data_IF_238853123846
#
_entry.id   IF_238853123846
#
_cell.length_a   1.000
_cell.length_b   1.000
_cell.length_c   1.000
_cell.angle_alpha   90.00
_cell.angle_beta   90.00
_cell.angle_gamma   90.00
#
_symmetry.space_group_name_H-M   'P 1'
#
loop_
_entity.id
_entity.type
_entity.pdbx_description
1 polymer ?
#
# COMPACT_ATOMS: atom_id res chain seq x y z
N UNK A 1 -20.65 -20.94 -23.28
CA UNK A 1 -21.01 -21.45 -22.18
C UNK A 1 -19.76 -20.86 -21.05
N UNK A 2 -20.42 -19.94 -20.64
CA UNK A 2 -19.56 -19.25 -19.45
C UNK A 2 -19.01 -19.72 -18.77
N UNK A 3 -17.40 -19.90 -18.24
CA UNK A 3 -16.91 -20.48 -17.43
C UNK A 3 -16.44 -19.90 -16.27
N UNK A 4 -17.45 -19.01 -15.73
CA UNK A 4 -17.73 -18.65 -14.38
C UNK A 4 -19.13 -18.06 -13.99
N UNK A 5 -19.83 -19.57 -14.09
CA UNK A 5 -21.44 -18.68 -13.94
C UNK A 5 -21.79 -19.30 -12.36
N UNK A 6 -21.06 -20.13 -11.86
CA UNK A 6 -20.55 -20.20 -10.44
C UNK A 6 -20.40 -18.95 -9.47
N UNK A 7 -19.73 -17.95 -9.92
CA UNK A 7 -19.04 -16.85 -9.30
C UNK A 7 -19.95 -15.53 -9.12
N UNK A 8 -21.16 -15.90 -10.65
CA UNK A 8 -21.81 -14.43 -10.78
C UNK A 8 -23.02 -15.34 -9.97
N UNK A 9 -23.56 -16.67 -9.40
CA UNK A 9 -24.43 -16.96 -9.24
C UNK A 9 -24.36 -16.89 -6.83
N UNK A 10 -23.25 -16.79 -6.66
CA UNK A 10 -22.95 -16.24 -5.32
C UNK A 10 -23.40 -15.51 -4.59
N UNK A 11 -24.24 -14.41 -4.94
CA UNK A 11 -25.04 -13.59 -4.77
C UNK A 11 -26.18 -13.88 -4.55
N UNK A 12 -27.09 -14.72 -5.02
CA UNK A 12 -28.25 -15.90 -4.56
C UNK A 12 -28.30 -16.71 -3.43
N UNK A 13 -26.92 -16.89 -3.03
CA UNK A 13 -27.07 -17.89 -2.27
C UNK A 13 -26.06 -17.48 -0.45
N UNK A 14 -25.85 -16.18 -0.70
CA UNK A 14 -25.79 -15.29 0.29
C UNK A 14 -25.88 -13.59 0.08
N UNK A 15 -26.60 -13.28 0.96
CA UNK A 15 -27.54 -12.07 1.06
C UNK A 15 -26.26 -11.09 1.61
N UNK A 16 -25.23 -10.87 1.86
CA UNK A 16 -23.95 -10.27 1.91
C UNK A 16 -23.09 -9.94 0.66
N UNK A 17 -23.23 -10.70 0.09
CA UNK A 17 -22.92 -10.43 -1.41
C UNK A 17 -23.35 -9.88 -2.32
N UNK A 18 -23.23 -8.35 -2.23
CA UNK A 18 -23.53 -7.54 -3.82
C UNK A 18 -23.61 -7.98 -4.74
N UNK A 19 -24.68 -7.91 -5.60
CA UNK A 19 -24.44 -7.79 -7.44
C UNK A 19 -23.71 -7.04 -7.57
N UNK A 20 -23.25 -5.87 -7.77
CA UNK A 20 -22.68 -5.65 -8.10
C UNK A 20 -20.54 -5.31 -8.00
N UNK A 21 -19.78 -5.25 -8.77
CA UNK A 21 -18.31 -5.46 -8.61
C UNK A 21 -17.83 -4.05 -7.55
N UNK A 22 -18.88 -2.75 -7.35
CA UNK A 22 -18.17 -1.31 -7.74
C UNK A 22 -17.45 -1.28 -6.52
N UNK A 23 -17.46 -1.72 -5.59
CA UNK A 23 -16.64 -1.51 -4.15
C UNK A 23 -15.23 -1.93 -4.80
N UNK A 24 -15.41 -2.98 -4.96
CA UNK A 24 -14.11 -3.63 -5.57
C UNK A 24 -13.41 -2.66 -6.96
N UNK A 25 -14.18 -2.32 -7.82
CA UNK A 25 -13.87 -1.63 -8.45
C UNK A 25 -13.07 -0.31 -8.30
N UNK A 26 -13.86 0.56 -7.31
CA UNK A 26 -13.64 2.02 -6.70
C UNK A 26 -12.21 1.68 -5.63
N UNK A 27 -11.95 0.79 -5.33
CA UNK A 27 -10.40 0.68 -4.45
C UNK A 27 -9.10 0.61 -5.25
N UNK A 28 -9.85 -0.77 -6.62
CA UNK A 28 -8.67 -0.41 -7.62
C UNK A 28 -8.52 0.57 -8.42
N UNK A 29 -9.31 1.76 -8.49
CA UNK A 29 -9.27 2.68 -9.68
C UNK A 29 -7.99 3.73 -9.21
N UNK A 30 -8.25 3.95 -7.88
CA UNK A 30 -7.28 4.53 -6.82
C UNK A 30 -5.65 3.92 -7.44
N UNK A 31 -5.70 2.77 -7.28
CA UNK A 31 -4.86 1.72 -7.23
C UNK A 31 -3.72 2.11 -8.74
N UNK A 32 -4.62 2.08 -10.13
CA UNK A 32 -4.98 1.50 -10.95
C UNK A 32 -4.46 3.29 -11.76
N UNK A 33 -5.10 4.57 -11.11
CA UNK A 33 -4.93 5.64 -11.41
C UNK A 33 -3.50 5.93 -11.13
N UNK A 34 -3.20 6.04 -9.91
CA UNK A 34 -1.80 6.11 -9.29
C UNK A 34 -0.61 5.50 -10.11
N UNK A 35 -0.56 4.57 -10.43
CA UNK A 35 0.09 3.82 -12.06
C UNK A 35 0.14 4.64 -13.15
N UNK A 36 -1.11 4.99 -13.19
CA UNK A 36 -0.98 5.80 -14.63
C UNK A 36 -0.54 7.16 -14.83
N UNK A 37 -0.61 7.60 -13.56
CA UNK A 37 0.24 9.36 -13.22
C UNK A 37 1.73 8.90 -13.20
N UNK A 38 2.31 7.30 -12.58
CA UNK A 38 3.61 7.65 -12.54
C UNK A 38 4.00 7.00 -13.94
N UNK A 39 3.63 6.24 -14.63
CA UNK A 39 3.96 5.76 -15.90
C UNK A 39 4.04 7.17 -17.24
N UNK A 40 3.56 7.69 -16.96
CA UNK A 40 4.34 8.84 -17.74
C UNK A 40 5.27 9.28 -17.54
N UNK A 41 6.24 9.25 -16.48
CA UNK A 41 7.14 9.31 -16.39
C UNK A 41 8.16 8.05 -16.63
N UNK A 42 8.29 8.16 -17.97
CA UNK A 42 9.18 6.94 -19.08
C UNK A 42 10.63 5.91 -18.06
N UNK A 43 10.34 4.65 -18.67
CA UNK A 43 11.42 3.64 -18.48
C UNK A 43 12.17 3.49 -18.03
N UNK A 44 12.45 3.17 -16.91
CA UNK A 44 13.07 2.41 -16.31
C UNK A 44 12.84 1.42 -15.13
N UNK A 45 12.96 0.14 -15.73
CA UNK A 45 12.54 -1.13 -14.33
C UNK A 45 12.88 -0.79 -12.63
N UNK A 46 14.37 -0.20 -12.66
CA UNK A 46 14.30 0.26 -11.22
C UNK A 46 13.27 1.81 -10.52
N UNK A 47 12.80 2.51 -11.38
CA UNK A 47 12.26 3.09 -11.15
C UNK A 47 10.69 2.72 -10.75
N UNK A 48 9.83 2.03 -11.55
CA UNK A 48 9.01 1.33 -11.39
C UNK A 48 8.57 1.04 -9.78
N UNK A 49 9.99 0.34 -9.44
CA UNK A 49 9.62 -0.29 -7.98
C UNK A 49 9.84 0.88 -6.99
N UNK A 50 10.73 1.65 -7.33
CA UNK A 50 11.11 2.84 -6.21
C UNK A 50 9.58 3.59 -6.33
N UNK A 51 9.09 3.95 -6.98
CA UNK A 51 7.55 4.36 -7.84
C UNK A 51 6.22 4.05 -6.69
N UNK A 52 6.33 2.87 -7.07
CA UNK A 52 5.60 1.60 -6.40
C UNK A 52 5.95 1.89 -4.58
N UNK A 53 6.78 1.90 -4.55
CA UNK A 53 7.36 2.23 -2.75
C UNK A 53 7.03 3.46 -2.66
N UNK A 54 6.89 4.18 -3.42
CA UNK A 54 6.37 5.59 -2.54
C UNK A 54 5.14 6.00 -2.98
N UNK A 55 4.18 5.43 -3.35
CA UNK A 55 2.96 5.39 -3.56
C UNK A 55 1.90 4.41 -2.75
N UNK A 56 2.67 2.88 -2.15
CA UNK A 56 2.36 2.23 -1.23
C UNK A 56 2.31 2.29 0.03
N UNK A 57 3.97 2.82 0.44
CA UNK A 57 4.03 3.53 1.70
C UNK A 57 3.56 4.52 2.55
N UNK A 58 2.78 5.56 1.75
CA UNK A 58 1.51 6.23 2.17
C UNK A 58 0.03 5.61 2.71
N UNK A 59 0.12 4.78 1.80
CA UNK A 59 -1.12 4.13 1.85
C UNK A 59 -0.83 2.87 2.60
N UNK A 60 -0.05 2.40 3.49
CA UNK A 60 0.17 1.42 3.99
C UNK A 60 0.45 2.29 5.69
N UNK A 61 0.81 3.21 5.86
CA UNK A 61 0.51 4.77 6.66
C UNK A 61 -0.81 4.94 7.25
N UNK A 62 -1.30 5.09 5.91
CA UNK A 62 -3.15 5.54 6.36
C UNK A 62 -4.01 4.61 6.95
N UNK A 63 -3.57 3.41 6.46
CA UNK A 63 -4.40 2.16 6.84
C UNK A 63 -3.80 1.67 8.28
N UNK A 64 -2.90 2.39 8.52
CA UNK A 64 -1.98 1.99 10.10
C UNK A 64 -2.49 3.20 11.44
N UNK A 65 -3.16 4.30 10.73
CA UNK A 65 -3.36 5.26 11.03
C UNK A 65 -2.24 6.49 11.42
N UNK A 66 -0.89 6.38 10.62
CA UNK A 66 0.20 6.68 11.14
C UNK A 66 0.12 7.91 10.78
N UNK A 67 0.85 8.97 11.00
CA UNK A 67 1.50 10.35 10.22
C UNK A 67 2.15 10.00 8.96
N UNK A 68 2.06 10.04 7.85
CA UNK A 68 3.11 9.51 6.66
C UNK A 68 3.96 10.58 6.66
N UNK A 69 3.89 11.63 6.70
CA UNK A 69 4.73 12.58 6.99
C UNK A 69 5.95 12.56 8.00
N UNK A 70 5.54 12.49 9.19
CA UNK A 70 6.22 12.32 10.33
C UNK A 70 6.84 10.94 9.81
N UNK A 71 6.52 9.69 9.23
CA UNK A 71 7.18 8.30 9.20
C UNK A 71 8.05 8.54 7.37
N UNK A 72 7.88 9.95 6.81
CA UNK A 72 8.95 9.81 5.91
C UNK A 72 10.22 10.80 5.82
N UNK A 73 9.65 11.61 6.76
CA UNK A 73 11.03 12.35 7.25
C UNK A 73 12.16 11.53 8.27
N UNK A 74 11.68 10.80 8.82
CA UNK A 74 12.40 9.67 10.04
C UNK A 74 13.15 8.73 9.47
N UNK A 75 12.33 8.47 7.99
CA UNK A 75 12.78 7.76 6.97
C UNK A 75 13.98 8.07 6.45
N UNK A 76 14.14 9.53 5.47
CA UNK A 76 14.87 10.21 4.87
C UNK A 76 16.09 10.21 5.52
N UNK A 77 15.74 10.55 6.78
CA UNK A 77 17.27 10.86 8.23
C UNK A 77 17.94 9.87 8.18
N UNK A 78 17.07 8.38 8.06
CA UNK A 78 17.86 7.15 8.43
C UNK A 78 18.17 6.05 7.32
N UNK A 79 18.20 6.62 6.34
CA UNK A 79 18.38 6.01 5.03
C UNK A 79 19.43 5.87 4.89
N UNK A 80 20.41 7.05 4.88
CA UNK A 80 22.20 7.00 4.59
C UNK A 80 22.51 6.18 5.29
N UNK A 81 22.19 6.32 6.70
CA UNK A 81 23.20 5.42 7.60
C UNK A 81 22.95 3.60 7.85
N UNK A 82 21.49 3.10 7.27
CA UNK A 82 20.88 2.22 7.56
C UNK A 82 21.52 0.87 7.00
N UNK A 83 21.81 -0.36 7.49
CA UNK A 83 22.35 -1.12 6.60
C UNK A 83 20.84 -2.42 5.66
N UNK A 84 21.24 -2.30 4.46
CA UNK A 84 20.23 -2.81 3.40
C UNK A 84 19.84 -4.41 4.27
N UNK A 85 20.26 -4.63 5.23
CA UNK A 85 20.02 -6.14 5.87
C UNK A 85 18.98 -5.50 6.92
N UNK A 86 18.61 -4.65 6.90
CA UNK A 86 17.44 -4.15 8.40
C UNK A 86 16.70 -3.61 8.03
N UNK A 87 16.47 -3.78 6.28
CA UNK A 87 15.03 -2.51 6.17
C UNK A 87 13.86 -2.90 6.47
N UNK A 88 13.31 -3.91 7.36
CA UNK A 88 12.31 -4.63 7.74
C UNK A 88 12.06 -3.56 8.98
N UNK A 89 13.17 -2.60 9.62
CA UNK A 89 12.88 -2.13 10.56
C UNK A 89 11.77 -0.71 10.33
N UNK A 90 12.34 -0.79 8.92
CA UNK A 90 11.69 0.56 7.94
C UNK A 90 10.48 0.74 8.13
N UNK A 91 9.65 -0.32 7.92
CA UNK A 91 8.76 -0.68 7.71
C UNK A 91 7.65 0.19 8.46
N UNK A 92 6.27 0.57 8.22
CA UNK A 92 5.19 1.72 9.17
C UNK A 92 5.12 0.80 10.57
N UNK A 93 4.80 -0.66 10.61
CA UNK A 93 4.97 -1.43 11.39
C UNK A 93 5.36 -1.28 12.40
N UNK A 94 6.70 -1.53 12.29
CA UNK A 94 7.81 -1.75 13.37
C UNK A 94 8.41 -0.39 13.37
N UNK A 95 8.14 0.59 12.97
CA UNK A 95 8.60 2.14 13.05
C UNK A 95 7.71 2.56 14.10
N UNK A 96 6.38 2.40 14.14
CA UNK A 96 5.45 2.42 15.18
C UNK A 96 5.86 2.07 16.18
N UNK A 97 6.04 0.47 16.18
CA UNK A 97 6.45 -0.19 17.39
C UNK A 97 7.53 0.29 17.89
N UNK A 98 8.73 0.79 17.32
CA UNK A 98 9.98 1.16 17.38
C UNK A 98 9.49 2.89 18.54
N UNK A 99 8.85 3.71 17.86
CA UNK A 99 8.46 5.16 18.78
C UNK A 99 7.76 5.22 19.83
N UNK A 100 6.85 3.84 19.88
CA UNK A 100 6.13 3.42 21.28
C UNK A 100 7.03 3.09 22.27
N UNK A 101 7.74 2.11 21.93
CA UNK A 101 8.70 1.66 22.68
C UNK A 101 9.75 2.90 23.30
N UNK A 102 10.10 3.95 22.45
CA UNK A 102 11.22 4.55 22.93
C UNK A 102 10.64 5.75 24.10
N UNK A 103 9.21 5.77 24.24
CA UNK A 103 8.43 7.09 25.02
C UNK A 103 8.71 6.06 26.52
N UNK A 104 9.37 5.29 26.84
CA UNK A 104 9.23 4.60 28.06
C UNK A 104 10.77 4.89 28.65
N UNK A 105 11.57 5.59 28.58
CA UNK A 105 13.03 5.78 29.20
C UNK A 105 13.16 7.34 29.82
#
# INVERSE_FOLDING_TARGET
MLNHEKNFKLYLDDPNIKIDNNAAEQSMRKVVLGKKKLDVRRKSESREVHGCTLFFCPETCRALKINPQAYLEDIFRRLPGHPHKNLRELLPDQWAKAKSGNSKK
#
